data_IF_475356913522
#
_entry.id   IF_475356913522
#
_cell.length_a   1.000
_cell.length_b   1.000
_cell.length_c   1.000
_cell.angle_alpha   90.00
_cell.angle_beta   90.00
_cell.angle_gamma   90.00
#
_symmetry.space_group_name_H-M   'P 1'
#
loop_
_entity.id
_entity.type
_entity.pdbx_description
1 polymer ?
#
# COMPACT_ATOMS: atom_id res chain seq x y z
N UNK A 1 -56.29 -59.10 37.62
CA UNK A 1 -54.95 -60.16 37.25
C UNK A 1 -54.73 -59.80 35.58
N UNK A 2 -55.46 -60.70 34.72
CA UNK A 2 -55.33 -60.42 33.26
C UNK A 2 -55.31 -59.07 33.01
N UNK A 3 -56.29 -57.96 32.90
CA UNK A 3 -56.55 -57.13 32.59
C UNK A 3 -55.46 -55.99 33.05
N UNK A 4 -54.85 -56.23 34.31
CA UNK A 4 -53.46 -55.43 35.17
C UNK A 4 -52.25 -56.03 34.48
N UNK A 5 -52.29 -57.21 34.31
CA UNK A 5 -50.72 -57.26 33.44
C UNK A 5 -51.11 -56.64 31.97
N UNK A 6 -52.26 -56.45 31.30
CA UNK A 6 -52.14 -55.98 29.78
C UNK A 6 -52.23 -54.61 30.27
N UNK A 7 -52.32 -53.90 30.98
CA UNK A 7 -52.31 -52.52 31.40
C UNK A 7 -51.56 -51.88 31.63
N UNK A 8 -49.99 -53.16 32.79
CA UNK A 8 -49.16 -52.77 32.85
C UNK A 8 -48.28 -53.02 31.35
N UNK A 9 -48.88 -53.70 30.73
CA UNK A 9 -47.27 -54.16 29.10
C UNK A 9 -47.75 -52.87 28.66
N UNK A 10 -49.17 -52.61 28.38
CA UNK A 10 -49.30 -51.23 27.29
C UNK A 10 -48.83 -50.40 28.36
N UNK A 11 -48.22 -49.55 29.39
CA UNK A 11 -47.64 -48.30 29.94
C UNK A 11 -45.79 -48.59 29.62
N UNK A 12 -46.13 -49.89 29.95
CA UNK A 12 -44.31 -50.50 29.74
C UNK A 12 -44.14 -49.95 28.54
N UNK A 13 -44.73 -50.50 27.17
CA UNK A 13 -44.49 -50.40 25.82
C UNK A 13 -44.67 -48.81 25.91
N UNK A 14 -45.78 -47.42 26.12
CA UNK A 14 -45.66 -46.68 25.75
C UNK A 14 -44.81 -45.98 26.80
N UNK A 15 -43.89 -46.37 27.89
CA UNK A 15 -42.77 -45.95 28.53
C UNK A 15 -41.45 -46.32 27.22
N UNK A 16 -41.72 -47.43 26.65
CA UNK A 16 -40.15 -47.82 25.87
C UNK A 16 -40.35 -46.61 25.02
N UNK A 17 -41.16 -46.80 24.03
CA UNK A 17 -41.67 -46.02 22.53
C UNK A 17 -41.45 -44.42 23.31
N UNK A 18 -41.93 -43.89 24.58
CA UNK A 18 -41.28 -42.74 24.41
C UNK A 18 -39.82 -42.10 25.03
N UNK A 19 -39.15 -43.69 25.41
CA UNK A 19 -37.93 -43.26 26.13
C UNK A 19 -37.14 -43.55 24.77
N UNK A 20 -37.67 -44.65 23.62
CA UNK A 20 -36.90 -44.64 22.68
C UNK A 20 -36.94 -43.38 21.89
N UNK A 21 -37.75 -42.56 21.59
CA UNK A 21 -37.94 -41.11 20.63
C UNK A 21 -37.38 -39.84 21.12
N UNK A 22 -37.45 -39.93 22.46
CA UNK A 22 -36.13 -39.41 23.39
C UNK A 22 -34.87 -39.38 23.31
N UNK A 23 -34.25 -40.80 23.08
CA UNK A 23 -33.21 -40.97 22.82
C UNK A 23 -32.69 -40.67 21.58
N UNK A 24 -33.33 -41.28 20.11
CA UNK A 24 -33.73 -41.02 18.75
C UNK A 24 -33.34 -39.49 18.41
N UNK A 25 -34.08 -38.58 19.43
CA UNK A 25 -34.14 -36.78 19.37
C UNK A 25 -32.62 -36.27 19.52
N UNK A 26 -32.58 -36.57 20.41
CA UNK A 26 -31.68 -36.50 21.17
C UNK A 26 -29.98 -37.20 20.53
N UNK A 27 -29.70 -38.05 20.36
CA UNK A 27 -28.55 -38.27 19.37
C UNK A 27 -28.45 -38.06 18.01
N UNK A 28 -29.74 -37.60 17.31
CA UNK A 28 -29.77 -36.96 16.15
C UNK A 28 -29.36 -35.73 16.35
N UNK A 29 -29.59 -34.62 17.58
CA UNK A 29 -29.07 -33.66 18.14
C UNK A 29 -27.45 -33.62 18.33
N UNK A 30 -27.29 -34.53 19.00
CA UNK A 30 -25.78 -34.85 18.96
C UNK A 30 -24.65 -35.04 17.70
N UNK A 31 -25.49 -35.80 16.76
CA UNK A 31 -24.71 -35.93 15.53
C UNK A 31 -24.55 -34.67 15.05
N UNK A 32 -25.92 -33.94 14.80
CA UNK A 32 -25.86 -32.64 14.03
C UNK A 32 -24.85 -31.36 14.08
N UNK A 33 -24.99 -31.66 16.05
CA UNK A 33 -24.09 -30.79 16.77
C UNK A 33 -22.70 -30.97 16.55
N UNK A 34 -21.85 -32.31 16.56
CA UNK A 34 -20.74 -32.46 16.03
C UNK A 34 -20.47 -32.26 14.85
N UNK A 35 -21.47 -32.59 13.94
CA UNK A 35 -21.37 -32.41 12.59
C UNK A 35 -20.41 -30.56 12.55
N UNK A 36 -21.52 -29.89 13.00
CA UNK A 36 -21.73 -28.36 13.05
C UNK A 36 -20.18 -27.90 13.97
N UNK A 37 -19.34 -28.99 14.56
CA UNK A 37 -18.65 -28.21 15.53
C UNK A 37 -17.36 -28.87 14.79
N UNK A 38 -17.39 -30.32 13.80
CA UNK A 38 -16.22 -30.27 12.77
C UNK A 38 -16.54 -29.45 11.84
N UNK A 39 -17.33 -28.66 11.12
CA UNK A 39 -17.44 -28.02 10.00
C UNK A 39 -16.68 -26.96 10.55
N UNK A 40 -17.25 -26.45 11.97
CA UNK A 40 -16.59 -24.89 12.41
C UNK A 40 -14.92 -24.96 12.56
N UNK A 41 -14.69 -26.13 13.14
CA UNK A 41 -13.18 -26.43 13.30
C UNK A 41 -12.39 -26.73 12.25
N UNK A 42 -13.24 -27.12 10.95
CA UNK A 42 -12.79 -26.90 9.48
C UNK A 42 -12.03 -25.69 9.02
N UNK A 43 -13.40 -24.54 8.84
CA UNK A 43 -13.08 -23.07 8.57
C UNK A 43 -12.05 -22.49 9.45
N UNK A 44 -12.23 -22.93 10.83
CA UNK A 44 -11.36 -22.43 11.57
C UNK A 44 -9.52 -22.51 11.45
N UNK A 45 -9.28 -23.74 11.24
CA UNK A 45 -8.39 -24.24 10.22
C UNK A 45 -7.59 -23.50 9.12
N UNK A 46 -9.03 -23.60 8.16
CA UNK A 46 -8.60 -22.80 7.20
C UNK A 46 -8.09 -21.20 7.00
N UNK A 47 -8.89 -20.55 8.40
CA UNK A 47 -8.70 -19.35 8.24
C UNK A 47 -7.55 -18.89 8.83
N UNK A 48 -6.61 -20.07 9.79
CA UNK A 48 -5.92 -20.00 10.30
C UNK A 48 -4.32 -20.12 9.01
N UNK A 49 -4.61 -20.69 8.02
CA UNK A 49 -4.24 -21.56 7.27
C UNK A 49 -3.62 -20.25 6.23
N UNK A 50 -4.89 -19.35 5.64
CA UNK A 50 -5.01 -17.98 5.26
C UNK A 50 -4.26 -17.24 5.92
N UNK A 51 -4.55 -17.16 7.29
CA UNK A 51 -3.41 -16.05 7.63
C UNK A 51 -1.78 -16.00 7.72
N UNK A 52 -1.89 -17.30 7.99
CA UNK A 52 -0.25 -18.26 8.22
C UNK A 52 0.40 -18.05 6.52
N UNK A 53 -0.71 -18.07 5.33
CA UNK A 53 -0.03 -18.10 4.28
C UNK A 53 0.06 -16.06 4.40
N UNK A 54 -0.69 -15.43 4.00
CA UNK A 54 -0.62 -13.92 4.19
C UNK A 54 0.77 -13.41 4.87
N UNK A 55 1.06 -14.04 6.42
CA UNK A 55 2.22 -13.44 6.62
C UNK A 55 3.33 -14.27 6.30
N UNK A 56 3.41 -15.27 5.26
CA UNK A 56 4.64 -15.91 4.49
C UNK A 56 4.66 -15.09 3.39
N UNK A 57 3.69 -14.24 2.75
CA UNK A 57 3.30 -13.60 1.05
C UNK A 57 4.21 -12.43 1.82
N UNK A 58 3.60 -11.97 2.70
CA UNK A 58 4.33 -10.19 3.29
C UNK A 58 5.66 -10.72 3.49
N UNK A 59 5.78 -11.70 4.25
CA UNK A 59 7.69 -11.58 4.70
C UNK A 59 8.50 -12.11 3.35
N UNK A 60 8.14 -12.87 2.60
CA UNK A 60 8.62 -13.17 1.24
C UNK A 60 8.88 -11.85 0.57
N UNK A 61 8.01 -11.03 0.10
CA UNK A 61 7.89 -10.03 -0.05
C UNK A 61 8.68 -8.63 0.16
N UNK A 62 8.66 -8.60 1.62
CA UNK A 62 9.90 -7.84 2.77
C UNK A 62 11.61 -8.41 2.10
N UNK A 63 11.68 -9.65 2.37
CA UNK A 63 12.77 -10.24 2.25
C UNK A 63 13.11 -10.27 0.39
N UNK A 64 12.51 -10.73 -0.36
CA UNK A 64 12.95 -10.30 -1.76
C UNK A 64 13.19 -8.65 -2.16
N UNK A 65 12.90 -7.54 -1.58
CA UNK A 65 13.24 -5.89 -1.21
C UNK A 65 13.73 -5.89 -1.01
N UNK A 66 14.48 -6.68 0.57
CA UNK A 66 15.89 -6.04 1.21
C UNK A 66 16.82 -7.79 0.28
N UNK A 67 16.75 -8.38 -0.49
CA UNK A 67 17.87 -8.77 -1.44
C UNK A 67 17.89 -7.71 -2.38
N UNK A 68 16.89 -7.08 -3.11
CA UNK A 68 17.21 -6.45 -4.00
C UNK A 68 18.46 -5.46 -3.50
N UNK A 69 18.33 -4.80 -2.15
CA UNK A 69 18.73 -3.24 -1.85
C UNK A 69 20.30 -3.66 -1.40
N UNK A 70 20.11 -5.52 -1.11
CA UNK A 70 21.48 -6.05 -0.87
C UNK A 70 22.26 -6.25 -2.12
N UNK A 71 21.29 -6.46 -3.41
CA UNK A 71 22.55 -6.73 -4.31
C UNK A 71 22.85 -5.55 -5.00
N UNK A 72 22.17 -3.99 -4.82
CA UNK A 72 22.14 -2.97 -5.20
C UNK A 72 23.64 -2.23 -4.71
N UNK A 73 23.65 -2.70 -3.31
CA UNK A 73 24.78 -2.26 -2.41
C UNK A 73 26.15 -3.28 -2.84
N UNK A 74 26.17 -4.64 -3.22
CA UNK A 74 27.22 -5.65 -3.48
C UNK A 74 27.53 -5.00 -4.85
N UNK A 75 26.39 -4.66 -6.07
CA UNK A 75 26.78 -4.29 -6.90
C UNK A 75 27.50 -2.62 -6.63
N UNK A 76 27.03 -1.65 -6.29
CA UNK A 76 27.81 -0.77 -6.04
C UNK A 76 29.56 -0.79 -5.21
N UNK A 77 29.76 -1.67 -3.67
CA UNK A 77 30.74 -2.04 -3.49
C UNK A 77 31.74 -3.03 -4.62
N UNK A 78 31.27 -3.72 -5.42
CA UNK A 78 32.18 -4.30 -6.25
C UNK A 78 32.52 -3.20 -7.36
N UNK A 79 31.84 -2.09 -7.90
CA UNK A 79 31.71 -0.89 -9.07
C UNK A 79 33.36 -0.68 -8.81
N UNK A 80 33.20 -0.08 -7.28
CA UNK A 80 34.43 0.53 -6.02
C UNK A 80 35.54 -0.15 -6.22
N UNK A 81 35.62 -1.33 -6.27
CA UNK A 81 36.42 -2.52 -6.14
C UNK A 81 37.30 -2.44 -7.14
N UNK A 82 36.37 -2.66 -8.42
CA UNK A 82 37.03 -2.78 -9.79
C UNK A 82 37.63 -1.17 -10.03
N UNK A 83 37.45 -0.56 -9.83
CA UNK A 83 37.70 1.32 -10.09
C UNK A 83 38.95 1.43 -9.09
N UNK A 84 38.91 0.95 -7.65
CA UNK A 84 40.14 0.70 -6.70
C UNK A 84 41.11 -0.20 -7.41
N UNK A 85 40.76 -1.49 -8.09
CA UNK A 85 41.28 -2.64 -8.68
C UNK A 85 42.28 -1.81 -9.90
N UNK A 86 41.20 -1.03 -10.78
CA UNK A 86 42.10 -0.51 -12.25
C UNK A 86 43.07 1.09 -11.60
N UNK A 87 42.21 1.80 -10.66
CA UNK A 87 43.55 2.82 -9.82
C UNK A 87 44.91 2.14 -9.12
N UNK A 88 44.87 0.97 -8.67
CA UNK A 88 46.34 0.00 -8.39
C UNK A 88 46.99 -0.43 -9.03
N UNK A 89 46.41 -0.80 -10.08
CA UNK A 89 46.94 -1.07 -11.34
C UNK A 89 47.75 -0.07 -12.20
N UNK A 90 47.11 0.98 -11.89
CA UNK A 90 47.85 1.95 -12.71
C UNK A 90 48.94 2.52 -10.98
N UNK A 91 48.67 2.92 -10.27
CA UNK A 91 49.83 3.11 -9.13
C UNK A 91 50.94 2.14 -8.89
N UNK A 92 50.73 0.80 -9.42
CA UNK A 92 51.78 -0.01 -9.98
C UNK A 92 52.92 0.14 -10.30
N UNK A 93 52.43 0.85 -11.47
CA UNK A 93 53.38 1.51 -12.55
C UNK A 93 54.46 2.65 -11.84
N UNK A 94 54.20 3.02 -10.85
CA UNK A 94 54.77 4.12 -10.41
C UNK A 94 55.32 3.55 -9.04
N UNK A 95 56.66 3.20 -9.48
CA UNK A 95 57.51 3.03 -8.75
C UNK A 95 57.67 3.68 -6.98
N UNK A 96 57.53 5.04 -7.34
CA UNK A 96 57.52 5.72 -5.80
C UNK A 96 56.42 6.06 -5.19
N UNK A 97 54.88 5.97 -5.66
CA UNK A 97 53.53 5.81 -5.07
C UNK A 97 53.35 4.26 -4.37
N UNK A 98 53.88 3.37 -5.22
CA UNK A 98 53.90 2.32 -4.05
C UNK A 98 54.40 2.17 -2.93
N UNK A 99 55.56 2.48 -2.45
CA UNK A 99 56.17 2.80 -1.15
C UNK A 99 55.68 3.99 -0.88
N UNK A 100 54.78 5.18 -0.68
CA UNK A 100 53.88 5.93 -0.30
C UNK A 100 52.73 5.38 0.48
N UNK A 101 52.21 4.54 -0.42
CA UNK A 101 50.80 3.87 -0.42
C UNK A 101 51.68 2.16 0.89
N UNK A 102 52.37 2.13 1.15
CA UNK A 102 53.09 0.90 1.90
C UNK A 102 53.24 1.03 3.01
N UNK A 103 53.86 3.28 3.24
CA UNK A 103 53.80 3.42 4.77
C UNK A 103 52.55 3.64 5.05
N UNK A 104 51.59 4.00 4.74
CA UNK A 104 50.39 5.10 5.13
C UNK A 104 49.29 3.04 5.48
N UNK A 105 49.73 2.46 4.76
CA UNK A 105 49.18 0.90 5.25
C UNK A 105 49.58 0.28 6.72
N UNK A 106 50.83 0.75 6.73
CA UNK A 106 51.40 0.85 8.14
C UNK A 106 50.88 1.10 9.61
N UNK A 107 50.11 2.61 9.30
CA UNK A 107 49.68 3.13 10.29
C UNK A 107 48.00 3.10 11.12
N UNK A 108 47.27 1.98 9.86
CA UNK A 108 45.28 1.60 9.91
C UNK A 108 45.22 0.22 11.21
N UNK A 109 46.44 -0.15 11.86
CA UNK A 109 46.15 -1.48 12.23
C UNK A 109 45.75 -1.01 14.07
N UNK A 110 44.67 -0.63 13.93
CA UNK A 110 43.64 -0.23 15.36
C UNK A 110 42.40 0.46 15.09
N UNK A 111 41.18 0.27 15.64
CA UNK A 111 40.68 -1.04 16.26
C UNK A 111 39.25 -1.33 15.72
N UNK A 112 38.43 -2.67 16.63
CA UNK A 112 37.76 -3.60 16.15
C UNK A 112 36.49 -3.41 16.65
N UNK A 113 35.64 -4.35 16.10
CA UNK A 113 34.30 -4.50 16.47
C UNK A 113 33.09 -4.29 17.93
N UNK A 114 31.86 -4.65 18.06
CA UNK A 114 31.01 -5.16 16.82
C UNK A 114 29.57 -4.52 17.39
N UNK A 115 28.66 -5.60 16.53
CA UNK A 115 27.29 -4.85 16.75
C UNK A 115 26.92 -5.40 17.79
N UNK A 116 25.70 -4.67 17.80
CA UNK A 116 24.24 -5.65 19.33
C UNK A 116 23.00 -5.06 18.59
N UNK A 117 22.15 -6.38 19.17
CA UNK A 117 20.63 -6.22 18.79
C UNK A 117 20.03 -6.19 20.65
N UNK A 118 19.10 -5.22 20.61
CA UNK A 118 18.32 -4.99 21.72
C UNK A 118 16.32 -5.27 21.03
N UNK A 119 16.04 -6.01 21.35
CA UNK A 119 14.47 -6.46 22.22
C UNK A 119 14.11 -5.88 22.97
N UNK A 120 12.66 -6.42 23.09
CA UNK A 120 11.45 -5.70 23.54
C UNK A 120 10.73 -5.77 25.23
N UNK A 121 10.08 -5.30 25.59
CA UNK A 121 9.18 -5.19 26.86
C UNK A 121 9.61 -4.55 27.98
N UNK A 122 8.61 -4.09 29.07
CA UNK A 122 7.68 -4.13 29.34
C UNK A 122 7.08 -3.11 30.54
N UNK A 123 6.15 -2.60 30.29
CA UNK A 123 4.94 -2.58 31.65
C UNK A 123 3.58 -2.13 31.13
N UNK A 124 2.61 -2.23 30.95
CA UNK A 124 1.87 -2.25 32.88
C UNK A 124 1.08 -1.49 33.77
N UNK A 125 -0.35 -1.27 33.75
CA UNK A 125 -1.00 -0.72 34.72
C UNK A 125 -2.36 -1.44 34.83
N UNK A 126 -3.50 -1.46 35.53
CA UNK A 126 -4.69 -2.60 36.06
C UNK A 126 -5.64 -1.07 35.61
N UNK A 127 -7.30 -1.25 35.83
CA UNK A 127 -8.15 -1.46 36.86
C UNK A 127 -9.36 -1.76 36.87
N UNK A 128 -9.55 -3.11 37.14
CA UNK A 128 -11.45 -3.28 37.82
C UNK A 128 -12.60 -3.09 36.69
N UNK A 129 -13.32 -4.37 36.64
CA UNK A 129 -14.39 -4.43 37.78
C UNK A 129 -15.22 -3.21 37.63
N UNK A 130 -16.89 -3.82 38.09
CA UNK A 130 -17.70 -5.15 38.25
C UNK A 130 -19.38 -5.17 37.62
N UNK A 131 -20.33 -5.94 37.99
CA UNK A 131 -21.34 -5.93 37.70
C UNK A 131 -22.42 -5.98 38.35
N UNK A 132 -23.72 -5.56 38.47
CA UNK A 132 -24.84 -6.78 37.94
C UNK A 132 -26.41 -6.34 37.67
N UNK A 133 -26.86 -7.36 36.85
CA UNK A 133 -28.58 -7.59 37.07
C UNK A 133 -29.51 -6.17 36.54
N UNK A 134 -31.14 -6.39 36.17
CA UNK A 134 -31.80 -7.74 36.18
C UNK A 134 -32.80 -7.23 35.27
N UNK A 135 -34.07 -8.10 35.13
CA UNK A 135 -35.01 -9.10 35.95
C UNK A 135 -36.16 -9.67 34.92
N UNK A 136 -37.25 -9.14 34.78
CA UNK A 136 -38.03 -10.10 33.66
C UNK A 136 -39.73 -9.41 33.93
N UNK A 137 -40.92 -9.22 33.03
CA UNK A 137 -42.29 -9.26 33.37
C UNK A 137 -42.96 -9.89 32.15
N UNK A 138 -44.45 -10.15 32.63
CA UNK A 138 -45.20 -11.07 31.11
C UNK A 138 -46.48 -10.24 31.46
N UNK A 139 -47.56 -10.77 30.11
CA UNK A 139 -48.90 -10.32 29.84
C UNK A 139 -49.56 -11.25 29.05
N UNK A 140 -50.51 -11.13 28.59
CA UNK A 140 -51.88 -12.35 29.31
C UNK A 140 -52.73 -12.56 27.69
N UNK A 141 -54.00 -13.22 28.50
CA UNK A 141 -54.97 -13.55 27.57
C UNK A 141 -54.67 -15.00 26.88
N UNK A 142 -56.05 -15.36 26.88
CA UNK A 142 -57.51 -15.47 27.15
C UNK A 142 -58.58 -17.35 26.77
N UNK A 143 -59.45 -17.48 27.52
CA UNK A 143 -60.13 -18.40 27.43
C UNK A 143 -61.68 -18.36 26.80
N UNK A 144 -61.86 -19.39 26.25
CA UNK A 144 -63.46 -19.73 25.92
C UNK A 144 -64.11 -20.64 26.69
N UNK A 145 -65.36 -20.97 27.32
CA UNK A 145 -65.76 -22.21 27.92
C UNK A 145 -66.58 -23.35 26.63
N UNK A 146 -66.65 -24.62 26.82
CA UNK A 146 -67.46 -25.76 26.57
C UNK A 146 -68.88 -25.78 28.11
N UNK A 147 -70.05 -26.31 26.73
CA UNK A 147 -71.60 -26.15 27.73
C UNK A 147 -71.39 -27.76 28.43
N UNK A 148 -72.06 -28.16 28.93
CA UNK A 148 -72.55 -29.65 29.13
C UNK A 148 -74.21 -29.43 28.83
N UNK A 149 -74.87 -30.58 28.66
CA UNK A 149 -76.29 -30.86 28.09
C UNK A 149 -76.77 -32.12 28.89
N UNK A 150 -78.03 -31.53 29.42
CA UNK A 150 -78.41 -32.48 30.68
C UNK A 150 -79.47 -33.33 29.34
N UNK A 151 -79.62 -34.68 30.32
CA UNK A 151 -80.45 -35.76 30.18
C UNK A 151 -81.20 -36.53 30.79
N UNK A 152 -82.13 -36.86 31.60
CA UNK A 152 -82.66 -37.60 32.79
C UNK A 152 -84.02 -38.44 32.05
N UNK A 153 -84.58 -39.06 32.50
CA UNK A 153 -84.56 -40.44 32.73
C UNK A 153 -85.62 -41.53 32.04
N UNK A 154 -85.75 -42.79 31.78
CA UNK A 154 -86.61 -43.86 32.19
C UNK A 154 -86.23 -45.31 31.07
N UNK A 155 -85.35 -46.02 31.92
CA UNK A 155 -86.19 -47.20 31.10
C UNK A 155 -85.23 -48.43 32.29
N UNK A 156 -85.99 -49.33 32.79
CA UNK A 156 -85.44 -50.40 33.65
C UNK A 156 -84.41 -51.34 33.07
N UNK A 157 -83.28 -50.91 32.67
CA UNK A 157 -82.20 -51.84 31.97
C UNK A 157 -81.60 -52.30 33.43
N UNK A 158 -80.64 -53.36 33.86
CA UNK A 158 -80.31 -53.75 34.65
C UNK A 158 -78.95 -53.32 35.05
N UNK A 159 -78.73 -53.00 36.10
CA UNK A 159 -77.38 -52.22 36.67
C UNK A 159 -76.49 -52.61 35.76
N UNK A 160 -76.32 -54.04 35.39
CA UNK A 160 -75.17 -54.54 34.87
C UNK A 160 -74.92 -54.06 33.21
N UNK A 161 -75.88 -53.25 32.54
CA UNK A 161 -76.37 -53.25 31.71
C UNK A 161 -75.98 -51.52 31.40
N UNK A 162 -76.54 -50.96 32.24
CA UNK A 162 -76.31 -48.93 32.55
C UNK A 162 -74.62 -49.03 32.81
N UNK A 163 -74.06 -50.20 33.57
CA UNK A 163 -72.39 -49.89 33.82
C UNK A 163 -71.78 -50.43 32.46
N UNK A 164 -71.98 -51.07 31.50
CA UNK A 164 -71.86 -51.68 30.40
C UNK A 164 -71.83 -50.23 29.51
N UNK A 165 -73.28 -49.28 29.71
CA UNK A 165 -72.76 -48.20 28.67
C UNK A 165 -72.07 -47.11 29.17
N UNK A 166 -71.92 -47.06 30.74
CA UNK A 166 -70.86 -46.27 31.39
C UNK A 166 -69.65 -45.89 30.67
N UNK A 167 -69.47 -47.77 30.62
CA UNK A 167 -67.77 -48.51 30.53
C UNK A 167 -67.39 -48.04 29.27
N UNK A 168 -68.34 -47.84 28.12
CA UNK A 168 -68.43 -47.99 26.58
C UNK A 168 -68.38 -46.23 26.30
N UNK A 169 -69.29 -45.54 27.05
CA UNK A 169 -68.78 -44.05 26.84
C UNK A 169 -67.02 -43.43 27.58
N UNK A 170 -67.14 -44.24 28.73
CA UNK A 170 -65.27 -43.71 29.04
C UNK A 170 -64.36 -44.46 28.11
N UNK A 171 -64.62 -45.25 27.70
CA UNK A 171 -63.81 -45.87 26.21
C UNK A 171 -63.42 -44.58 25.61
N UNK A 172 -64.68 -44.33 24.93
CA UNK A 172 -65.37 -43.21 23.79
C UNK A 172 -64.36 -42.08 24.14
N UNK A 173 -64.79 -41.21 25.33
CA UNK A 173 -63.71 -40.30 25.97
C UNK A 173 -62.48 -40.16 25.87
N UNK A 174 -61.77 -41.55 26.13
CA UNK A 174 -60.39 -41.93 26.33
C UNK A 174 -59.51 -41.87 24.80
N UNK A 175 -60.60 -42.30 23.86
CA UNK A 175 -60.47 -42.06 22.49
C UNK A 175 -60.22 -41.13 21.57
N UNK A 176 -61.15 -40.63 22.03
CA UNK A 176 -61.39 -39.02 21.37
C UNK A 176 -60.34 -38.40 21.98
N UNK A 177 -60.03 -38.21 23.41
CA UNK A 177 -58.81 -37.69 24.19
C UNK A 177 -57.27 -38.16 23.51
N UNK A 178 -57.03 -39.26 23.04
CA UNK A 178 -55.94 -40.00 22.44
C UNK A 178 -55.97 -39.82 21.47
N UNK A 179 -56.81 -39.70 20.27
CA UNK A 179 -56.44 -39.32 18.90
C UNK A 179 -56.59 -37.56 18.96
N UNK A 180 -57.35 -36.84 19.91
CA UNK A 180 -56.50 -35.37 19.67
C UNK A 180 -55.27 -35.01 20.45
N UNK A 181 -54.75 -35.56 21.64
CA UNK A 181 -53.57 -35.78 21.33
C UNK A 181 -52.37 -36.09 20.95
N UNK A 182 -52.86 -37.10 19.77
CA UNK A 182 -51.68 -37.50 18.85
C UNK A 182 -51.93 -36.23 17.46
N UNK A 183 -53.37 -35.94 17.18
CA UNK A 183 -53.35 -34.68 16.33
C UNK A 183 -52.46 -33.60 16.52
N UNK A 184 -52.51 -33.28 17.82
CA UNK A 184 -52.00 -32.17 18.40
C UNK A 184 -50.33 -32.38 18.39
N UNK A 185 -50.08 -33.57 18.70
CA UNK A 185 -48.25 -34.12 19.00
C UNK A 185 -47.82 -34.05 17.52
N UNK A 186 -48.85 -34.41 16.09
CA UNK A 186 -48.53 -34.19 14.82
C UNK A 186 -48.31 -32.86 14.13
N UNK A 187 -49.24 -32.05 14.50
CA UNK A 187 -49.70 -30.87 13.81
C UNK A 187 -48.17 -30.27 14.64
N UNK A 188 -48.04 -30.01 15.72
CA UNK A 188 -46.66 -29.46 16.31
C UNK A 188 -45.03 -29.79 16.02
N UNK A 189 -44.87 -31.31 15.80
CA UNK A 189 -44.07 -31.62 14.79
C UNK A 189 -43.57 -31.23 13.00
N UNK A 190 -44.96 -30.92 12.78
CA UNK A 190 -44.82 -30.28 11.58
C UNK A 190 -44.48 -29.16 11.49
N UNK A 191 -44.79 -28.02 12.49
CA UNK A 191 -44.70 -26.45 12.96
C UNK A 191 -43.49 -26.08 13.34
N UNK A 192 -42.92 -27.20 14.49
CA UNK A 192 -41.95 -27.46 14.57
C UNK A 192 -41.10 -27.16 13.77
N UNK A 193 -40.80 -28.53 12.34
CA UNK A 193 -40.02 -28.84 11.09
C UNK A 193 -39.97 -27.71 10.24
N UNK A 194 -41.25 -27.13 10.31
CA UNK A 194 -41.70 -25.92 9.24
C UNK A 194 -40.73 -24.61 9.95
N UNK A 195 -40.95 -24.24 10.88
CA UNK A 195 -40.02 -23.19 11.83
C UNK A 195 -38.78 -23.04 11.39
N UNK A 196 -38.24 -24.13 12.34
CA UNK A 196 -36.92 -24.62 11.73
C UNK A 196 -36.26 -24.43 10.73
N UNK A 197 -37.20 -25.16 9.31
CA UNK A 197 -36.33 -24.88 8.40
C UNK A 197 -36.64 -23.23 7.84
N UNK A 198 -37.54 -22.86 7.78
CA UNK A 198 -37.46 -21.12 7.68
C UNK A 198 -36.32 -20.28 8.57
N UNK A 199 -36.31 -20.48 9.80
CA UNK A 199 -35.15 -19.92 10.28
C UNK A 199 -33.70 -20.75 9.28
N UNK A 200 -33.55 -21.63 9.51
CA UNK A 200 -31.94 -21.88 8.77
C UNK A 200 -31.99 -21.41 6.94
N UNK A 201 -33.03 -21.63 6.49
CA UNK A 201 -33.17 -20.72 4.64
C UNK A 201 -32.97 -19.16 4.92
N UNK A 202 -33.46 -18.59 6.17
CA UNK A 202 -33.25 -16.90 6.20
C UNK A 202 -32.06 -16.84 6.76
N UNK A 203 -31.16 -17.56 7.57
CA UNK A 203 -30.03 -17.59 7.76
C UNK A 203 -29.13 -17.87 6.92
N UNK A 204 -29.09 -18.59 6.14
CA UNK A 204 -28.10 -19.16 4.76
C UNK A 204 -28.59 -18.30 4.01
N UNK A 205 -30.01 -17.11 3.34
CA UNK A 205 -30.26 -16.14 2.61
C UNK A 205 -29.34 -14.89 3.07
N UNK A 206 -28.99 -14.48 4.67
CA UNK A 206 -28.37 -13.48 5.22
C UNK A 206 -26.99 -13.58 4.95
N UNK A 207 -26.51 -15.08 5.10
CA UNK A 207 -25.18 -15.34 4.75
C UNK A 207 -24.58 -15.48 3.68
N UNK A 208 -25.65 -16.18 2.24
CA UNK A 208 -24.77 -15.45 1.13
C UNK A 208 -25.15 -14.28 0.37
N UNK A 209 -26.10 -13.41 0.98
CA UNK A 209 -26.09 -11.80 0.87
C UNK A 209 -24.74 -11.16 1.30
N UNK A 210 -24.11 -11.62 2.38
CA UNK A 210 -22.94 -10.98 3.42
C UNK A 210 -21.73 -11.39 2.34
N UNK A 211 -21.27 -13.06 1.81
CA UNK A 211 -20.65 -13.34 1.01
C UNK A 211 -20.43 -12.13 -0.53
N UNK A 212 -21.56 -12.33 -1.11
CA UNK A 212 -22.01 -12.24 -2.50
C UNK A 212 -20.76 -10.27 -2.05
N UNK A 213 -21.13 -9.80 -1.31
CA UNK A 213 -20.60 -7.90 -1.22
C UNK A 213 -19.24 -8.37 -0.57
N UNK A 214 -19.09 -9.57 0.12
CA UNK A 214 -17.50 -9.59 0.22
C UNK A 214 -16.44 -9.87 -1.37
N UNK A 215 -17.32 -10.54 -1.65
CA UNK A 215 -16.54 -10.94 -3.26
C UNK A 215 -16.38 -10.08 -3.93
N UNK A 216 -17.96 -9.10 -4.13
CA UNK A 216 -17.57 -7.98 -5.18
C UNK A 216 -16.14 -7.10 -4.56
N UNK A 217 -16.52 -7.10 -3.25
CA UNK A 217 -15.47 -6.22 -2.26
C UNK A 217 -13.89 -6.54 -2.52
N UNK A 218 -13.69 -7.72 -2.58
CA UNK A 218 -12.30 -8.60 -3.32
C UNK A 218 -12.12 -8.53 -4.70
N UNK A 219 -13.28 -8.15 -5.47
CA UNK A 219 -13.11 -7.94 -6.92
C UNK A 219 -12.44 -6.81 -7.42
N UNK A 220 -12.80 -5.91 -6.76
CA UNK A 220 -12.73 -4.10 -6.36
C UNK A 220 -11.25 -3.85 -6.39
N UNK A 221 -11.30 -4.41 -5.08
CA UNK A 221 -9.70 -4.10 -4.45
C UNK A 221 -8.95 -4.80 -5.51
N UNK A 222 -8.91 -6.37 -6.08
CA UNK A 222 -7.93 -6.85 -6.93
C UNK A 222 -7.40 -5.83 -8.35
N UNK A 223 -8.73 -5.08 -8.99
CA UNK A 223 -8.92 -4.02 -9.97
C UNK A 223 -8.07 -3.07 -9.55
N UNK A 224 -8.34 -2.32 -8.16
CA UNK A 224 -7.31 -1.36 -8.01
C UNK A 224 -6.10 -1.24 -7.66
N UNK A 225 -5.59 -2.63 -6.91
CA UNK A 225 -4.12 -3.12 -6.67
C UNK A 225 -3.42 -3.28 -8.01
N UNK A 226 -4.30 -3.94 -9.20
CA UNK A 226 -3.52 -4.36 -10.38
C UNK A 226 -3.79 -2.83 -11.24
N UNK A 227 -4.27 -1.84 -11.24
CA UNK A 227 -4.14 -0.55 -11.96
C UNK A 227 -3.39 0.35 -11.17
N UNK A 228 -3.12 0.01 -9.54
CA UNK A 228 -1.86 0.69 -8.85
C UNK A 228 -0.41 0.17 -9.16
N UNK A 229 -0.50 -1.02 -9.20
CA UNK A 229 0.48 -1.87 -9.47
C UNK A 229 1.25 -1.13 -11.33
N UNK A 230 0.40 -1.25 -11.85
CA UNK A 230 0.54 -1.08 -13.48
C UNK A 230 1.31 0.40 -13.57
N UNK A 231 0.39 1.52 -13.13
CA UNK A 231 0.81 2.74 -12.65
C UNK A 231 2.26 3.17 -12.25
N UNK A 232 2.08 2.06 -10.58
CA UNK A 232 3.58 2.69 -10.27
C UNK A 232 5.10 2.19 -11.11
N UNK A 233 4.75 0.96 -12.27
CA UNK A 233 5.52 0.30 -13.08
C UNK A 233 6.16 1.56 -14.39
N UNK A 234 4.66 1.98 -14.51
CA UNK A 234 4.56 2.99 -15.40
C UNK A 234 5.18 4.26 -14.82
N UNK A 235 5.24 5.35 -13.97
CA UNK A 235 5.91 6.04 -13.15
C UNK A 235 7.71 5.37 -12.92
N UNK A 236 7.65 4.54 -12.94
CA UNK A 236 9.50 4.06 -12.69
C UNK A 236 9.97 4.22 -14.13
N UNK A 237 9.45 3.49 -14.66
CA UNK A 237 9.79 3.52 -16.50
C UNK A 237 10.43 5.38 -16.82
N UNK A 238 9.17 6.24 -16.64
CA UNK A 238 8.97 7.58 -16.93
C UNK A 238 10.32 8.07 -16.17
N UNK A 239 10.26 7.57 -14.98
CA UNK A 239 11.23 8.30 -14.34
C UNK A 239 12.60 8.31 -14.69
N UNK A 240 13.01 6.71 -14.78
CA UNK A 240 14.39 6.44 -15.25
C UNK A 240 15.17 6.75 -16.92
N UNK A 241 13.96 6.92 -17.55
CA UNK A 241 13.47 7.64 -18.44
C UNK A 241 14.31 9.38 -18.74
N UNK A 242 13.54 10.25 -17.63
CA UNK A 242 13.87 11.27 -17.07
C UNK A 242 15.62 11.50 -16.54
N UNK A 243 16.04 10.15 -15.95
CA UNK A 243 16.86 10.43 -15.27
C UNK A 243 18.58 10.20 -16.01
N UNK A 244 17.72 9.41 -16.89
CA UNK A 244 18.54 9.30 -18.49
C UNK A 244 18.44 10.47 -19.03
N UNK A 245 18.10 11.23 -19.45
CA UNK A 245 18.14 12.27 -19.78
C UNK A 245 18.93 13.60 -19.22
N UNK A 246 18.27 13.93 -18.24
CA UNK A 246 19.37 14.70 -17.27
C UNK A 246 20.75 13.75 -16.98
N UNK A 247 20.98 12.71 -16.76
CA UNK A 247 22.44 12.47 -16.94
C UNK A 247 23.08 12.46 -18.05
N UNK A 248 22.52 12.89 -19.01
CA UNK A 248 23.17 13.72 -20.49
C UNK A 248 23.27 15.15 -20.37
N UNK A 249 21.98 15.64 -20.00
CA UNK A 249 22.55 16.93 -19.84
C UNK A 249 23.66 17.16 -19.07
N UNK A 250 23.68 16.73 -17.84
CA UNK A 250 25.19 17.06 -16.92
C UNK A 250 26.42 16.63 -17.28
N UNK A 251 26.35 15.00 -18.11
CA UNK A 251 27.59 14.89 -19.46
C UNK A 251 28.25 16.18 -20.02
N UNK A 252 26.88 16.84 -20.56
CA UNK A 252 27.21 17.68 -21.16
C UNK A 252 27.84 19.13 -21.05
N UNK A 253 26.98 19.32 -19.28
CA UNK A 253 27.95 20.19 -18.61
C UNK A 253 29.19 19.81 -18.61
N UNK A 254 29.50 18.86 -18.66
CA UNK A 254 31.09 18.18 -17.96
C UNK A 254 31.95 18.27 -19.18
N UNK A 255 31.36 18.53 -20.57
CA UNK A 255 32.48 18.81 -21.64
C UNK A 255 32.06 20.55 -21.82
N UNK A 256 31.03 21.18 -21.40
CA UNK A 256 31.76 23.00 -21.35
C UNK A 256 32.50 23.08 -20.53
N UNK A 257 32.75 22.78 -19.65
CA UNK A 257 33.60 22.49 -18.32
C UNK A 257 35.02 22.57 -19.20
N UNK A 258 35.30 21.76 -19.56
CA UNK A 258 36.47 21.18 -20.57
C UNK A 258 36.73 22.54 -21.54
N UNK A 259 35.40 22.58 -22.43
CA UNK A 259 35.49 24.26 -23.80
C UNK A 259 36.14 25.23 -22.97
N UNK A 260 35.61 25.44 -21.22
CA UNK A 260 35.97 26.37 -20.92
C UNK A 260 37.60 27.06 -20.74
N UNK A 261 38.40 25.86 -20.64
CA UNK A 261 39.79 25.82 -20.31
C UNK A 261 40.75 26.06 -21.25
N UNK A 262 40.46 26.08 -22.89
CA UNK A 262 40.66 26.80 -23.92
C UNK A 262 41.12 28.39 -23.58
N UNK A 263 41.81 29.23 -23.11
CA UNK A 263 42.01 30.68 -22.97
C UNK A 263 41.64 31.51 -24.48
N UNK A 264 42.46 30.95 -25.14
CA UNK A 264 41.96 31.52 -26.61
C UNK A 264 40.71 31.49 -27.13
N UNK A 265 39.95 30.21 -27.00
CA UNK A 265 38.74 29.82 -27.45
C UNK A 265 37.92 30.30 -26.27
N UNK A 266 38.15 30.45 -25.03
CA UNK A 266 37.23 31.17 -24.25
C UNK A 266 37.11 32.06 -24.66
N UNK A 267 38.15 32.93 -24.44
CA UNK A 267 38.22 34.79 -24.55
C UNK A 267 37.43 34.90 -26.12
N UNK A 268 37.58 34.55 -26.92
CA UNK A 268 36.71 34.57 -28.12
C UNK A 268 34.97 34.64 -28.03
N UNK A 269 34.68 33.06 -27.09
CA UNK A 269 33.39 32.90 -27.13
C UNK A 269 32.82 33.73 -25.87
N UNK A 270 33.64 34.50 -24.88
CA UNK A 270 33.33 35.67 -24.11
C UNK A 270 33.19 36.87 -25.13
N UNK A 271 33.99 37.36 -25.87
CA UNK A 271 33.57 38.65 -26.71
C UNK A 271 32.18 38.24 -27.46
N UNK A 272 31.95 36.75 -28.21
CA UNK A 272 30.53 36.52 -28.52
C UNK A 272 29.40 37.06 -27.93
N UNK A 273 29.66 36.49 -26.92
CA UNK A 273 28.53 36.68 -25.67
C UNK A 273 28.22 37.84 -24.74
N UNK A 274 29.21 38.59 -24.64
CA UNK A 274 29.07 39.80 -24.03
C UNK A 274 28.18 40.92 -25.40
N UNK A 275 28.83 40.68 -26.45
CA UNK A 275 27.85 41.28 -27.56
C UNK A 275 26.40 40.96 -28.09
N UNK A 276 26.57 39.53 -27.60
CA UNK A 276 25.23 39.26 -27.56
C UNK A 276 23.80 39.49 -26.91
N UNK A 277 24.65 39.74 -25.32
CA UNK A 277 23.49 40.59 -24.66
C UNK A 277 23.78 41.73 -24.60
N UNK A 278 24.37 42.88 -24.69
CA UNK A 278 24.44 44.13 -25.15
C UNK A 278 23.14 44.51 -26.39
N UNK A 279 23.69 43.18 -27.72
CA UNK A 279 22.57 43.86 -28.54
C UNK A 279 21.09 43.10 -27.76
N UNK A 280 20.60 42.37 -26.65
CA UNK A 280 19.96 42.25 -26.30
C UNK A 280 19.23 43.32 -25.10
N UNK A 281 19.85 43.50 -24.33
CA UNK A 281 19.70 45.01 -23.56
C UNK A 281 19.50 46.25 -23.88
N UNK A 282 19.90 46.81 -24.68
CA UNK A 282 19.95 47.75 -25.86
C UNK A 282 20.23 49.17 -24.73
N UNK A 283 20.90 49.13 -23.34
CA UNK A 283 21.12 49.79 -22.89
C UNK A 283 22.32 50.81 -22.48
N UNK A 284 22.19 52.35 -22.68
CA UNK A 284 23.71 53.23 -22.68
C UNK A 284 24.63 52.72 -21.87
N UNK A 285 23.96 52.02 -20.77
CA UNK A 285 25.30 51.35 -19.56
C UNK A 285 24.77 50.24 -19.07
N UNK A 286 25.55 49.29 -19.05
CA UNK A 286 25.27 48.12 -18.37
C UNK A 286 26.20 47.54 -17.73
N UNK A 287 25.96 46.61 -16.69
CA UNK A 287 26.65 46.07 -15.18
C UNK A 287 27.21 44.78 -15.35
N UNK A 288 28.06 44.15 -15.34
CA UNK A 288 28.71 42.90 -15.81
C UNK A 288 29.12 41.82 -14.66
N UNK A 289 28.56 40.89 -14.41
CA UNK A 289 28.64 39.86 -13.62
C UNK A 289 29.70 39.03 -14.70
N UNK A 290 30.67 38.64 -13.92
CA UNK A 290 31.59 37.20 -14.79
C UNK A 290 31.70 36.09 -12.83
N UNK A 291 32.76 35.41 -13.27
CA UNK A 291 33.66 35.11 -12.22
C UNK A 291 34.63 35.70 -12.18
N UNK A 292 35.25 35.41 -10.52
CA UNK A 292 36.27 35.93 -10.30
C UNK A 292 37.74 35.62 -11.10
N UNK A 293 37.22 34.30 -11.55
CA UNK A 293 38.82 33.60 -12.48
C UNK A 293 38.64 34.31 -13.74
N UNK A 294 37.70 35.10 -13.76
CA UNK A 294 37.61 35.73 -15.66
C UNK A 294 37.76 36.79 -15.69
N UNK A 295 37.64 37.70 -14.34
CA UNK A 295 37.92 39.17 -14.64
C UNK A 295 39.22 39.37 -15.50
N UNK A 296 40.01 38.96 -15.54
CA UNK A 296 41.24 39.09 -16.82
C UNK A 296 40.89 39.47 -18.02
N UNK A 297 40.55 37.91 -18.42
CA UNK A 297 39.74 37.68 -19.65
C UNK A 297 38.61 38.67 -20.28
N UNK A 298 37.87 38.89 -19.22
CA UNK A 298 37.05 39.93 -19.52
C UNK A 298 36.84 41.32 -19.64
N UNK A 299 38.19 41.84 -19.12
CA UNK A 299 38.89 43.34 -18.80
C UNK A 299 39.57 43.37 -20.55
N UNK A 300 39.89 42.36 -20.84
CA UNK A 300 40.90 42.26 -22.07
C UNK A 300 40.03 41.89 -23.28
N UNK A 301 38.87 42.21 -23.22
CA UNK A 301 37.96 41.46 -23.86
C UNK A 301 36.67 42.74 -24.25
N UNK A 302 36.30 43.80 -23.30
CA UNK A 302 35.58 44.76 -22.97
C UNK A 302 35.48 45.67 -24.60
N UNK A 303 37.00 46.65 -24.73
CA UNK A 303 36.68 47.45 -25.51
C UNK A 303 36.02 47.00 -26.65
N UNK A 304 36.78 46.06 -27.45
CA UNK A 304 36.62 45.07 -28.40
C UNK A 304 35.08 45.01 -28.72
N UNK A 305 34.63 44.58 -27.38
CA UNK A 305 32.68 44.12 -27.61
C UNK A 305 31.91 45.03 -27.50
N UNK A 306 32.33 46.31 -26.79
CA UNK A 306 32.11 47.93 -26.72
C UNK A 306 31.86 48.17 -28.35
N UNK A 307 33.28 48.06 -29.21
CA UNK A 307 33.25 48.19 -30.47
C UNK A 307 32.16 48.06 -31.36
N UNK A 308 32.52 46.32 -31.34
CA UNK A 308 31.59 45.44 -32.15
C UNK A 308 30.38 45.30 -32.05
N UNK A 309 29.70 45.81 -30.53
CA UNK A 309 28.13 46.31 -30.41
C UNK A 309 28.11 47.32 -31.21
N UNK A 310 28.62 48.39 -31.01
CA UNK A 310 28.61 50.47 -31.73
C UNK A 310 28.19 49.99 -33.16
N UNK A 311 29.49 49.22 -33.48
CA UNK A 311 28.77 48.66 -35.16
C UNK A 311 28.18 47.77 -35.74
N UNK A 312 27.76 46.97 -34.83
CA UNK A 312 26.65 46.11 -35.59
C UNK A 312 25.25 47.19 -34.88
N UNK A 313 24.96 48.00 -33.88
CA UNK A 313 23.56 48.67 -33.66
C UNK A 313 23.65 49.83 -34.11
N UNK A 314 24.49 50.43 -35.00
CA UNK A 314 24.67 51.88 -34.89
C UNK A 314 24.79 53.04 -34.15
N UNK A 315 25.15 53.07 -33.25
CA UNK A 315 25.16 53.58 -31.97
C UNK A 315 26.48 53.45 -31.35
N UNK A 316 27.00 54.87 -29.98
CA UNK A 316 27.92 54.50 -29.65
C UNK A 316 28.37 53.58 -28.80
N UNK A 317 29.49 53.16 -28.52
CA UNK A 317 29.79 52.25 -27.39
C UNK A 317 28.93 52.29 -25.70
N UNK A 318 28.38 51.69 -25.07
CA UNK A 318 27.61 51.42 -23.96
C UNK A 318 28.99 51.56 -23.06
N UNK A 319 28.95 52.16 -21.86
CA UNK A 319 29.38 52.04 -20.61
C UNK A 319 29.35 50.98 -20.11
N UNK A 320 30.44 50.19 -20.04
CA UNK A 320 29.86 48.16 -19.15
C UNK A 320 31.16 48.46 -18.74
N UNK A 321 30.33 48.61 -16.76
CA UNK A 321 31.20 48.38 -15.52
C UNK A 321 31.35 46.88 -14.82
N UNK A 322 32.30 46.48 -14.48
CA UNK A 322 32.25 44.92 -14.11
C UNK A 322 31.81 45.07 -12.62
N UNK A 323 30.71 43.96 -12.28
CA UNK A 323 30.57 44.23 -11.09
C UNK A 323 31.15 43.83 -9.83
N UNK A 324 32.36 44.29 -9.23
CA UNK A 324 33.18 43.86 -8.36
C UNK A 324 32.60 43.64 -7.22
N UNK A 325 31.14 43.52 -6.90
CA UNK A 325 30.53 43.33 -5.48
C UNK A 325 29.73 42.08 -5.58
N UNK A 326 29.32 41.87 -6.79
CA UNK A 326 28.99 40.04 -6.93
C UNK A 326 29.14 39.57 -8.20
N UNK A 327 29.87 38.41 -7.82
CA UNK A 327 30.66 37.64 -8.72
C UNK A 327 29.81 36.39 -9.00
N UNK A 328 29.75 35.64 -10.37
CA UNK A 328 29.02 34.76 -10.51
C UNK A 328 29.82 33.54 -9.59
N UNK A 329 29.16 32.55 -9.26
CA UNK A 329 29.64 31.19 -8.53
C UNK A 329 30.78 30.86 -9.53
N UNK A 330 31.84 30.19 -8.44
CA UNK A 330 33.11 29.36 -8.61
C UNK A 330 33.07 28.08 -9.65
N UNK A 331 33.88 27.76 -10.86
CA UNK A 331 34.09 26.42 -11.14
C UNK A 331 33.77 25.33 -9.87
N UNK A 332 33.31 23.97 -10.68
CA UNK A 332 32.71 23.25 -9.99
C UNK A 332 34.34 22.30 -9.39
N UNK A 333 34.25 22.80 -8.10
CA UNK A 333 35.79 21.67 -7.60
C UNK A 333 35.41 20.79 -6.57
N UNK A 334 36.33 19.67 -6.58
CA UNK A 334 36.13 18.49 -6.11
C UNK A 334 35.89 18.27 -4.56
N UNK A 335 36.49 19.44 -3.17
CA UNK A 335 35.69 19.62 -2.34
C UNK A 335 34.54 20.46 -1.74
N UNK A 336 33.96 20.70 -2.69
CA UNK A 336 32.54 21.21 -2.35
C UNK A 336 31.25 20.79 -3.18
N UNK A 337 30.53 19.74 -3.02
CA UNK A 337 29.56 18.31 -3.69
C UNK A 337 28.27 19.17 -3.32
N UNK A 338 27.94 20.34 -2.63
CA UNK A 338 26.91 20.65 -2.35
C UNK A 338 26.67 22.51 -2.58
N UNK A 339 27.17 23.18 -3.50
CA UNK A 339 27.56 24.47 -3.88
C UNK A 339 27.08 24.89 -4.84
N UNK A 340 26.84 26.15 -5.34
CA UNK A 340 26.09 26.84 -6.50
C UNK A 340 27.52 26.62 -7.13
N UNK A 341 27.93 25.80 -8.23
CA UNK A 341 28.39 26.06 -9.17
C UNK A 341 28.42 27.30 -10.70
N UNK A 342 29.11 26.94 -11.71
CA UNK A 342 28.76 27.62 -13.07
C UNK A 342 29.98 27.30 -13.61
N UNK A 343 29.57 26.92 -15.29
CA UNK A 343 30.64 26.24 -16.27
C UNK A 343 31.47 27.79 -16.64
N UNK A 344 30.70 28.92 -17.21
CA UNK A 344 31.02 29.73 -17.67
C UNK A 344 30.30 30.77 -18.45
N UNK A 345 31.04 32.24 -18.89
CA UNK A 345 29.73 32.69 -19.10
C UNK A 345 29.76 33.92 -18.74
N UNK A 346 28.69 35.32 -18.89
CA UNK A 346 28.72 36.57 -18.66
C UNK A 346 27.05 36.77 -18.26
N UNK A 347 26.93 37.52 -17.18
CA UNK A 347 25.68 37.99 -16.63
C UNK A 347 25.35 39.66 -17.06
N UNK A 348 25.17 40.12 -18.04
CA UNK A 348 24.46 41.89 -18.25
C UNK A 348 23.89 42.26 -17.18
N UNK A 349 23.45 43.25 -16.48
CA UNK A 349 22.70 43.75 -16.11
C UNK A 349 22.39 45.17 -16.79
N UNK A 350 20.88 45.60 -16.21
CA UNK A 350 20.94 47.04 -16.03
C UNK A 350 21.71 47.60 -15.44
N UNK A 351 22.08 49.21 -15.80
CA UNK A 351 22.65 49.81 -14.15
C UNK A 351 21.90 49.87 -12.88
N UNK A 352 20.19 50.44 -13.34
CA UNK A 352 19.25 50.25 -12.23
C UNK A 352 19.20 48.51 -11.60
N UNK A 353 19.58 47.75 -12.26
CA UNK A 353 19.75 46.00 -11.77
C UNK A 353 18.44 45.53 -12.04
N UNK A 354 17.21 46.12 -12.93
CA UNK A 354 16.19 45.52 -12.70
C UNK A 354 15.89 44.78 -14.43
N UNK A 355 16.73 44.83 -15.01
CA UNK A 355 16.98 43.60 -16.05
C UNK A 355 18.32 43.28 -16.30
N UNK A 356 18.00 42.09 -16.65
CA UNK A 356 19.06 40.82 -16.59
C UNK A 356 19.34 40.02 -17.52
N UNK A 357 20.24 40.04 -18.29
CA UNK A 357 20.34 38.94 -19.45
C UNK A 357 21.51 38.16 -18.97
N UNK A 358 21.23 37.02 -18.44
CA UNK A 358 21.62 35.85 -18.02
C UNK A 358 22.21 35.00 -19.71
N UNK A 359 23.50 35.20 -19.58
CA UNK A 359 24.72 34.57 -20.49
C UNK A 359 25.45 33.78 -20.62
N UNK A 360 25.27 32.92 -19.44
CA UNK A 360 25.98 31.79 -18.87
C UNK A 360 26.11 30.52 -19.51
N UNK A 361 27.10 29.76 -19.81
CA UNK A 361 27.23 28.62 -20.45
C UNK A 361 25.78 27.52 -20.14
N UNK A 362 25.53 27.78 -18.66
CA UNK A 362 24.57 26.83 -18.08
C UNK A 362 23.49 27.25 -18.69
N UNK A 363 22.89 28.44 -18.28
CA UNK A 363 21.64 28.76 -18.82
C UNK A 363 20.88 28.68 -20.56
N UNK A 364 22.70 28.66 -21.33
CA UNK A 364 22.42 28.28 -23.00
C UNK A 364 22.28 26.73 -22.30
N UNK A 365 23.04 26.03 -21.95
CA UNK A 365 22.74 24.58 -22.14
C UNK A 365 21.03 24.38 -22.06
N UNK A 366 20.73 24.95 -20.63
CA UNK A 366 19.40 24.89 -20.29
C UNK A 366 18.30 25.22 -21.19
N UNK A 367 18.42 26.18 -21.88
CA UNK A 367 17.21 26.78 -23.28
C UNK A 367 17.56 26.22 -24.30
N UNK A 368 18.96 25.52 -24.81
CA UNK A 368 18.80 24.75 -25.91
C UNK A 368 18.38 23.37 -25.60
N UNK A 369 18.65 22.74 -24.32
CA UNK A 369 18.52 21.25 -23.94
C UNK A 369 16.66 21.54 -23.47
N UNK A 370 15.78 22.36 -23.54
CA UNK A 370 14.84 22.62 -23.01
C UNK A 370 13.77 22.96 -24.45
N UNK A 371 14.54 22.98 -25.57
CA UNK A 371 14.35 23.74 -27.12
C UNK A 371 13.88 22.18 -27.99
N UNK A 372 15.41 21.61 -27.23
CA UNK A 372 15.81 19.95 -27.76
C UNK A 372 15.16 18.62 -27.29
N UNK A 373 14.68 18.65 -26.16
CA UNK A 373 14.28 17.58 -25.52
C UNK A 373 13.03 16.96 -26.24
N UNK A 374 11.98 17.41 -27.43
CA UNK A 374 11.24 16.41 -28.04
C UNK A 374 11.97 15.98 -29.19
N UNK A 375 13.28 16.37 -29.68
CA UNK A 375 14.27 15.33 -30.50
C UNK A 375 14.99 14.68 -29.93
N UNK A 376 15.83 15.04 -28.96
CA UNK A 376 16.46 13.75 -27.51
C UNK A 376 15.67 12.88 -27.12
N UNK A 377 13.93 13.23 -26.73
CA UNK A 377 13.15 11.85 -26.74
C UNK A 377 12.66 10.97 -27.64
N UNK A 378 12.79 11.88 -28.50
CA UNK A 378 12.63 10.57 -30.09
C UNK A 378 13.45 9.98 -30.58
N UNK A 379 14.87 10.51 -30.44
CA UNK A 379 15.98 9.98 -30.75
C UNK A 379 16.38 8.51 -29.74
N UNK A 380 16.41 9.18 -28.52
CA UNK A 380 16.36 7.98 -27.36
C UNK A 380 15.58 6.68 -27.14
N UNK A 381 14.07 6.95 -27.00
CA UNK A 381 13.30 6.17 -26.87
C UNK A 381 12.24 5.81 -27.58
N UNK A 382 12.96 6.23 -29.05
CA UNK A 382 11.87 6.06 -30.21
C UNK A 382 10.53 6.47 -30.54
N UNK A 383 9.89 6.53 -31.37
CA UNK A 383 8.41 7.37 -31.27
C UNK A 383 7.80 6.08 -30.72
N UNK A 384 7.17 6.83 -29.63
CA UNK A 384 6.02 5.81 -28.94
C UNK A 384 4.79 5.90 -29.97
N UNK A 385 4.22 4.33 -30.55
CA UNK A 385 3.25 4.69 -31.13
C UNK A 385 2.08 4.24 -30.07
N UNK A 386 1.16 5.49 -30.05
CA UNK A 386 0.27 5.51 -29.11
C UNK A 386 -1.05 4.70 -29.58
#
# INVERSE_FOLDING_TARGET
>A
MVRFIRQEAEEKANEISVSAEEEFNIEKLQLVEAEKKKIRQEYERKEKQVEIRKKIEYSMQLNASRIKVLQAQDDVVNSMKEAAGKELLKAGGDHHVYKKLLKDLIVQGNTQDPVRFISLSPKSIRTAEELPRCARSIELLSLPSLRIVHLSPAAKMNDADVSKQIQQMVRFIRQEAEEKANEISVSAEEEFNIEKLQLVEAEKKKIRQEYERKEKQVEIRKKIEYSMQLNASRIKVLQAQDDVVNSMKEAAGKELLKAGGDHHVYKKLLKDLIVQSLLRLKEPAALLRCRKDDVHLVESVLDSAGEEYAQKANVHPPVIEIDHRVYLPPPPSHKNTSGLFCSGGVVLASRDGKIVCENTLDARLDVVFRKKLPEIRKWLFGQVAA
#
